data_IF_657823810932
#
_entry.id   IF_657823810932
#
_cell.length_a   1.000
_cell.length_b   1.000
_cell.length_c   1.000
_cell.angle_alpha   90.00
_cell.angle_beta   90.00
_cell.angle_gamma   90.00
#
_symmetry.space_group_name_H-M   'P 1'
#
loop_
_entity.id
_entity.type
_entity.pdbx_description
1 polymer ?
#
# COMPACT_ATOMS: atom_id res chain seq x y z
N UNK A 1 -11.33 -15.99 4.48
CA UNK A 1 -10.17 -16.03 5.26
C UNK A 1 -9.88 -15.59 6.82
N UNK A 2 -8.95 -16.28 7.27
CA UNK A 2 -8.61 -16.16 8.50
C UNK A 2 -7.23 -15.60 8.70
N UNK A 3 -7.08 -14.24 8.98
CA UNK A 3 -6.19 -13.35 8.48
C UNK A 3 -4.81 -13.52 9.62
N UNK A 4 -5.23 -13.61 10.72
CA UNK A 4 -3.90 -13.96 11.61
C UNK A 4 -3.59 -15.08 11.36
N UNK A 5 -4.21 -16.46 10.92
CA UNK A 5 -3.28 -17.97 10.46
C UNK A 5 -2.64 -17.01 9.21
N UNK A 6 -3.10 -16.28 7.93
CA UNK A 6 -2.52 -15.89 6.71
C UNK A 6 -1.12 -15.46 7.52
N UNK A 7 -1.49 -14.29 8.45
CA UNK A 7 -0.02 -13.74 8.80
C UNK A 7 0.71 -14.06 9.51
N UNK A 8 0.92 -15.34 10.45
CA UNK A 8 1.20 -16.56 10.70
C UNK A 8 1.89 -17.04 9.58
N UNK A 9 1.53 -17.72 8.74
CA UNK A 9 2.23 -18.33 7.64
C UNK A 9 2.79 -17.16 6.30
N UNK A 10 2.53 -16.07 6.42
CA UNK A 10 3.83 -15.07 6.08
C UNK A 10 4.61 -15.03 7.06
N UNK A 11 4.58 -14.84 8.29
CA UNK A 11 6.16 -14.88 8.76
C UNK A 11 6.86 -16.37 8.95
N UNK A 12 6.38 -17.46 8.74
CA UNK A 12 6.64 -18.57 8.61
C UNK A 12 7.55 -18.62 7.27
N UNK A 13 6.80 -18.22 6.35
CA UNK A 13 7.83 -18.44 4.84
C UNK A 13 8.94 -17.56 4.96
N UNK A 14 8.82 -16.52 5.57
CA UNK A 14 9.24 -15.43 5.43
C UNK A 14 10.83 -15.75 5.99
N UNK A 15 10.41 -16.70 7.22
CA UNK A 15 11.58 -17.42 8.31
C UNK A 15 12.41 -18.61 7.50
N UNK A 16 11.53 -19.11 6.41
CA UNK A 16 12.52 -19.89 6.05
C UNK A 16 13.73 -19.38 4.74
N UNK A 17 13.53 -18.12 4.38
CA UNK A 17 14.42 -17.17 3.79
C UNK A 17 14.66 -15.72 4.65
N UNK A 18 15.21 -16.38 5.82
CA UNK A 18 15.74 -15.70 6.81
C UNK A 18 17.15 -15.13 6.91
N UNK A 19 17.99 -15.80 5.79
CA UNK A 19 19.47 -15.56 5.33
C UNK A 19 19.43 -14.79 4.29
N UNK A 20 18.46 -14.42 3.65
CA UNK A 20 18.27 -13.36 2.21
C UNK A 20 17.73 -12.47 2.92
N UNK A 21 17.11 -12.70 3.68
CA UNK A 21 16.13 -11.13 4.57
C UNK A 21 17.23 -10.24 5.62
N UNK A 22 17.91 -11.60 5.93
CA UNK A 22 18.96 -10.51 7.11
C UNK A 22 20.15 -9.46 6.16
N UNK A 23 20.15 -9.81 4.66
CA UNK A 23 21.09 -8.96 4.03
C UNK A 23 20.84 -7.75 3.88
N UNK A 24 19.02 -7.78 3.79
CA UNK A 24 18.50 -6.47 3.76
C UNK A 24 18.19 -5.73 5.22
N UNK A 25 18.59 -6.49 6.48
CA UNK A 25 18.46 -5.62 7.83
C UNK A 25 16.91 -6.03 7.80
N UNK A 26 16.00 -6.92 7.27
CA UNK A 26 14.81 -7.42 7.40
C UNK A 26 14.36 -7.37 8.91
N UNK A 27 13.91 -6.75 9.60
CA UNK A 27 13.22 -6.61 10.78
C UNK A 27 12.02 -7.60 11.17
N UNK A 28 12.21 -9.07 11.01
CA UNK A 28 11.20 -9.84 11.43
C UNK A 28 10.70 -9.98 12.91
N UNK A 29 11.45 -9.83 13.78
CA UNK A 29 10.79 -9.11 15.28
C UNK A 29 9.60 -7.61 15.54
N UNK A 30 9.82 -7.27 14.62
CA UNK A 30 8.53 -5.79 14.02
C UNK A 30 7.66 -6.68 13.66
N UNK A 31 7.56 -7.73 12.91
CA UNK A 31 6.47 -8.49 12.02
C UNK A 31 5.81 -9.26 12.92
N UNK A 32 6.55 -9.70 14.17
CA UNK A 32 5.47 -10.84 15.20
C UNK A 32 5.60 -9.75 16.11
N UNK A 33 5.77 -8.86 16.64
CA UNK A 33 4.85 -7.87 17.25
C UNK A 33 3.43 -7.44 16.59
N UNK A 34 3.44 -7.03 15.63
CA UNK A 34 2.42 -6.33 14.41
C UNK A 34 1.55 -7.75 14.74
N UNK A 35 1.52 -9.03 14.49
CA UNK A 35 1.21 -9.95 14.71
C UNK A 35 0.33 -10.17 15.69
N UNK A 36 1.30 -10.02 16.93
CA UNK A 36 0.19 -9.63 18.11
C UNK A 36 -0.82 -9.15 18.09
N UNK A 37 -0.53 -8.20 17.77
CA UNK A 37 -1.79 -6.84 17.71
C UNK A 37 -3.13 -7.00 16.71
N UNK A 38 -2.52 -7.96 15.99
CA UNK A 38 -4.12 -8.65 15.02
C UNK A 38 -5.13 -9.10 15.86
N UNK A 39 -6.60 -8.20 15.23
CA UNK A 39 -7.98 -8.40 15.94
C UNK A 39 -8.74 -8.68 14.76
N UNK A 40 -9.34 -9.82 14.59
CA UNK A 40 -10.64 -9.97 13.39
C UNK A 40 -11.48 -10.51 14.02
N UNK A 41 -12.69 -10.52 13.47
CA UNK A 41 -14.17 -10.79 13.62
C UNK A 41 -14.40 -11.59 11.94
N UNK A 42 -15.85 -12.00 11.77
CA UNK A 42 -16.08 -12.34 10.77
C UNK A 42 -16.22 -11.18 9.14
N UNK A 43 -16.00 -9.94 9.42
CA UNK A 43 -16.08 -9.27 8.56
C UNK A 43 -15.04 -8.17 8.11
N UNK A 44 -14.50 -8.14 9.40
CA UNK A 44 -13.00 -6.87 9.39
C UNK A 44 -12.23 -7.70 9.61
N UNK A 45 -10.77 -7.14 9.60
CA UNK A 45 -9.34 -7.50 10.40
C UNK A 45 -8.93 -6.18 10.59
N UNK A 46 -7.96 -6.12 11.88
CA UNK A 46 -7.23 -4.98 12.17
C UNK A 46 -6.24 -5.19 12.82
N UNK A 47 -4.69 -4.48 12.74
CA UNK A 47 -3.83 -4.32 13.82
C UNK A 47 -2.68 -2.79 13.66
N UNK A 48 -2.32 -3.25 14.88
CA UNK A 48 -1.30 -1.60 14.97
C UNK A 48 -0.13 -2.32 13.70
N UNK A 49 -0.08 -0.91 13.40
CA UNK A 49 1.46 -0.42 12.95
C UNK A 49 1.23 0.70 12.49
N UNK A 50 2.74 1.23 12.47
CA UNK A 50 3.13 2.51 12.42
C UNK A 50 4.19 2.52 11.40
N UNK A 51 5.27 1.74 11.45
CA UNK A 51 6.51 1.88 10.74
C UNK A 51 7.08 0.37 10.55
N UNK A 52 7.78 -0.07 9.12
CA UNK A 52 8.15 -1.01 9.17
C UNK A 52 9.83 -0.82 8.45
N UNK A 53 10.98 -1.02 8.82
CA UNK A 53 11.66 -0.71 7.74
C UNK A 53 12.96 -1.79 7.65
N UNK A 54 13.32 -1.94 6.13
CA UNK A 54 14.60 -2.62 5.52
C UNK A 54 15.62 -1.77 4.86
N UNK A 55 16.72 -2.52 5.20
CA UNK A 55 18.19 -1.47 4.57
C UNK A 55 18.65 -2.23 3.10
N UNK A 56 18.56 -1.68 1.82
CA UNK A 56 19.17 -2.41 0.74
C UNK A 56 20.87 -1.87 0.78
N UNK A 57 22.05 -2.80 0.52
CA UNK A 57 23.12 -2.32 0.44
C UNK A 57 23.93 -2.01 -0.37
N UNK A 58 24.81 -1.34 -0.56
CA UNK A 58 25.58 -0.63 -2.13
C UNK A 58 25.66 -1.57 -2.72
N UNK A 59 25.80 -3.09 -2.78
CA UNK A 59 25.81 -4.02 -3.47
C UNK A 59 24.64 -4.58 -4.43
N UNK A 60 23.50 -3.78 -3.82
CA UNK A 60 22.28 -4.54 -4.38
C UNK A 60 21.19 -3.40 -4.38
N UNK A 61 22.00 -2.19 -4.77
CA UNK A 61 20.77 -0.81 -5.12
C UNK A 61 20.36 -1.24 -6.22
N UNK A 62 18.94 -1.06 -6.21
CA UNK A 62 18.30 -0.65 -7.62
C UNK A 62 19.00 0.34 -9.37
N UNK A 63 18.62 -0.94 -9.98
CA UNK A 63 19.56 0.20 -11.19
C UNK A 63 18.46 1.51 -11.32
N UNK A 64 19.53 2.46 -12.27
CA UNK A 64 19.20 3.35 -11.94
C UNK A 64 18.52 4.57 -11.14
N UNK A 65 19.41 4.18 -9.97
CA UNK A 65 19.69 4.83 -8.58
C UNK A 65 20.41 6.23 -8.86
N UNK A 66 19.97 7.30 -8.63
CA UNK A 66 21.01 8.47 -8.84
C UNK A 66 20.42 9.54 -7.57
N UNK A 67 21.70 10.27 -7.12
CA UNK A 67 22.99 10.43 -7.66
C UNK A 67 23.33 9.06 -7.80
N UNK A 68 24.65 9.14 -8.36
CA UNK A 68 25.70 8.17 -8.33
C UNK A 68 26.74 7.97 -7.11
N UNK A 69 27.08 6.80 -6.69
CA UNK A 69 27.79 7.06 -5.22
C UNK A 69 27.40 6.72 -4.19
N UNK A 70 25.20 6.77 -4.20
CA UNK A 70 24.58 6.37 -2.90
C UNK A 70 24.81 5.08 -2.97
N UNK A 71 25.43 4.98 -1.53
CA UNK A 71 25.96 3.50 -0.63
C UNK A 71 24.88 3.02 -0.09
N UNK A 72 24.00 3.26 0.49
CA UNK A 72 22.45 2.15 1.59
C UNK A 72 21.68 3.27 1.32
N UNK A 73 20.27 2.05 1.31
CA UNK A 73 19.29 2.74 0.89
C UNK A 73 18.18 1.88 2.07
N UNK A 74 17.75 2.78 3.17
CA UNK A 74 17.28 2.32 3.80
C UNK A 74 15.80 2.64 3.33
N UNK A 75 14.78 1.92 3.21
CA UNK A 75 13.63 2.07 3.17
C UNK A 75 12.60 1.78 4.21
N UNK A 76 11.83 2.57 4.03
CA UNK A 76 10.95 3.01 5.94
C UNK A 76 9.18 3.16 4.86
N UNK A 77 8.39 1.78 5.42
CA UNK A 77 6.73 1.77 5.05
C UNK A 77 6.45 1.72 6.26
N UNK A 78 5.73 3.18 6.18
CA UNK A 78 4.77 3.80 7.56
C UNK A 78 3.53 3.78 7.35
N UNK A 79 2.70 4.30 8.15
CA UNK A 79 0.97 4.51 8.06
C UNK A 79 1.11 5.78 9.62
N UNK A 80 0.40 6.16 9.56
CA UNK A 80 0.05 7.26 10.59
C UNK A 80 -1.12 6.28 12.08
N UNK A 81 -1.44 5.52 11.49
CA UNK A 81 -1.94 4.76 12.50
C UNK A 81 -2.93 3.29 12.13
N UNK A 82 -3.32 2.25 12.78
CA UNK A 82 -3.84 0.95 12.51
C UNK A 82 -4.35 0.16 11.07
N UNK A 83 -3.98 -0.32 10.46
CA UNK A 83 -4.89 -0.55 9.38
C UNK A 83 -5.39 -1.75 9.63
N UNK A 84 -7.00 -1.59 8.81
CA UNK A 84 -8.37 -1.87 9.31
C UNK A 84 -8.82 -1.98 8.09
N UNK A 85 -9.22 -3.60 7.79
CA UNK A 85 -9.76 -3.94 6.33
C UNK A 85 -11.22 -5.07 6.68
N UNK A 86 -11.87 -4.36 5.94
CA UNK A 86 -13.30 -4.96 5.44
C UNK A 86 -13.31 -6.39 4.71
N UNK A 87 -13.33 -7.65 4.95
CA UNK A 87 -13.38 -8.72 4.14
C UNK A 87 -14.50 -8.48 3.17
N UNK A 88 -14.22 -9.17 1.91
CA UNK A 88 -14.72 -9.04 0.71
C UNK A 88 -15.82 -10.10 0.80
N UNK A 89 -17.10 -9.79 1.36
CA UNK A 89 -18.17 -10.73 1.87
C UNK A 89 -18.68 -11.39 0.22
N UNK A 90 -17.97 -11.10 -1.12
CA UNK A 90 -18.13 -12.23 -2.40
C UNK A 90 -19.59 -11.74 -3.03
N UNK A 91 -20.56 -10.46 -2.41
CA UNK A 91 -21.58 -10.56 -3.08
C UNK A 91 -21.18 -8.60 -3.45
N UNK A 92 -21.34 -8.12 -2.44
CA UNK A 92 -21.27 -6.36 -2.58
C UNK A 92 -20.13 -5.54 -2.48
N UNK A 93 -19.63 -5.03 -3.15
CA UNK A 93 -18.11 -4.43 -3.82
C UNK A 93 -18.37 -2.99 -2.84
N UNK A 94 -17.82 -2.78 -2.11
CA UNK A 94 -17.81 -1.99 -1.19
C UNK A 94 -15.63 -1.38 -0.95
N UNK A 95 -15.90 -0.28 -0.27
CA UNK A 95 -14.09 0.19 0.12
C UNK A 95 -13.19 -0.88 1.32
N UNK A 96 -12.24 -1.22 0.68
CA UNK A 96 -11.86 -2.85 0.98
C UNK A 96 -10.98 -2.03 2.79
N UNK A 97 -11.03 -0.69 2.86
CA UNK A 97 -9.94 -0.58 4.47
C UNK A 97 -11.78 0.36 4.95
N UNK A 98 -11.39 0.37 6.22
CA UNK A 98 -11.68 0.80 7.23
C UNK A 98 -11.14 2.06 7.71
N UNK A 99 -9.85 1.63 7.52
CA UNK A 99 -8.42 2.62 8.08
C UNK A 99 -7.35 2.40 7.55
N UNK A 100 -7.08 3.26 6.57
CA UNK A 100 -5.77 3.37 5.98
C UNK A 100 -5.60 4.68 5.51
N UNK A 101 -4.54 5.45 6.22
CA UNK A 101 -4.28 6.72 6.64
C UNK A 101 -2.29 7.10 6.80
N UNK A 102 -2.01 8.14 6.18
CA UNK A 102 -0.83 8.20 5.74
C UNK A 102 0.51 7.21 4.98
N UNK A 103 -0.68 5.86 4.31
CA UNK A 103 0.51 4.86 4.05
C UNK A 103 1.72 5.31 3.00
N UNK A 104 3.05 5.10 3.47
CA UNK A 104 4.06 6.17 3.13
C UNK A 104 5.15 4.94 2.84
N UNK A 105 6.14 5.00 1.88
CA UNK A 105 7.25 4.51 1.04
C UNK A 105 8.67 5.43 1.46
N UNK A 106 9.37 5.82 2.23
CA UNK A 106 10.58 6.91 2.34
C UNK A 106 11.61 5.70 1.74
N UNK A 107 12.44 6.78 1.07
CA UNK A 107 13.74 6.45 0.73
C UNK A 107 14.63 7.26 1.51
N UNK A 108 15.74 6.47 2.39
CA UNK A 108 16.47 7.45 2.64
C UNK A 108 18.18 7.00 2.79
N UNK A 109 18.73 7.55 2.36
CA UNK A 109 20.20 7.45 2.30
C UNK A 109 21.05 8.19 3.05
N UNK A 110 22.47 7.25 3.41
CA UNK A 110 23.34 8.05 4.98
C UNK A 110 23.95 9.11 3.64
N UNK A 111 24.37 9.21 2.48
CA UNK A 111 24.56 10.43 1.55
C UNK A 111 23.51 11.71 1.72
N UNK A 112 22.73 11.92 3.19
CA UNK A 112 21.80 12.68 2.80
C UNK A 112 20.42 12.78 1.73
N UNK A 113 20.66 11.97 0.81
CA UNK A 113 20.09 11.74 -0.35
C UNK A 113 18.52 10.98 0.03
N UNK A 114 17.11 11.50 -0.50
CA UNK A 114 16.03 11.18 0.03
C UNK A 114 15.05 11.31 -1.32
N UNK A 115 13.90 9.94 -0.89
CA UNK A 115 12.61 10.08 -1.81
C UNK A 115 11.26 9.17 -1.24
N UNK A 116 10.34 9.53 -1.93
CA UNK A 116 9.32 9.58 -0.65
C UNK A 116 8.09 9.11 -2.22
N UNK A 117 7.20 7.54 -1.97
CA UNK A 117 6.02 7.59 -2.27
C UNK A 117 4.96 7.83 -1.32
N UNK A 118 3.85 8.29 -1.90
CA UNK A 118 2.67 8.83 -0.68
C UNK A 118 1.46 7.63 -1.65
N UNK A 119 1.19 6.86 -0.59
CA UNK A 119 0.27 5.57 -1.49
C UNK A 119 -1.16 4.88 -1.05
N UNK A 120 -1.39 6.57 -0.40
CA UNK A 120 -2.97 6.97 0.46
C UNK A 120 -4.05 6.79 -0.17
N UNK A 121 -4.68 6.15 0.97
CA UNK A 121 -6.32 6.36 0.99
C UNK A 121 -6.36 7.63 1.33
N UNK A 122 -7.48 8.47 0.14
CA UNK A 122 -7.83 9.87 0.76
C UNK A 122 -9.33 9.95 1.40
N UNK A 123 -8.88 9.78 2.97
CA UNK A 123 -10.47 10.51 3.60
C UNK A 123 -11.09 11.95 3.39
N UNK A 124 -11.56 12.02 2.78
CA UNK A 124 -11.89 13.17 2.82
C UNK A 124 -13.56 13.61 3.86
N UNK A 125 -13.68 14.67 4.50
CA UNK A 125 -14.60 14.49 4.99
C UNK A 125 -16.11 15.09 3.96
N UNK A 126 -16.99 14.57 3.47
CA UNK A 126 -17.94 14.98 2.33
C UNK A 126 -18.37 16.26 2.18
N UNK A 127 -17.64 16.85 3.66
CA UNK A 127 -18.20 18.95 3.32
C UNK A 127 -16.94 19.25 2.29
N UNK A 128 -16.08 19.05 1.98
CA UNK A 128 -14.86 19.85 1.56
C UNK A 128 -14.94 19.65 -0.35
N UNK A 129 -16.31 19.44 -0.71
CA UNK A 129 -16.25 19.55 -2.00
C UNK A 129 -15.19 18.53 -2.94
N UNK A 130 -15.82 18.78 -4.07
CA UNK A 130 -14.57 18.49 -4.81
C UNK A 130 -13.17 19.51 -5.05
N UNK A 131 -12.29 18.71 -4.42
CA UNK A 131 -10.97 19.49 -4.49
C UNK A 131 -10.25 20.15 -5.65
N UNK A 132 -9.69 20.83 -5.08
CA UNK A 132 -9.34 22.02 -6.85
C UNK A 132 -8.45 21.10 -8.43
N UNK A 133 -8.24 19.57 -7.59
CA UNK A 133 -7.59 18.55 -7.95
C UNK A 133 -8.26 17.11 -8.25
N UNK A 134 -8.19 16.38 -9.72
CA UNK A 134 -8.85 14.99 -9.56
C UNK A 134 -7.98 14.39 -8.15
N UNK A 135 -8.73 13.83 -7.59
CA UNK A 135 -7.80 12.82 -5.68
C UNK A 135 -8.78 11.54 -5.84
N UNK A 136 -8.87 10.69 -6.75
CA UNK A 136 -9.35 9.03 -6.48
C UNK A 136 -9.08 8.95 -4.81
N UNK A 137 -9.77 7.90 -4.31
CA UNK A 137 -9.70 7.45 -3.11
C UNK A 137 -8.47 7.14 -2.85
N UNK A 138 -8.04 6.31 -3.91
CA UNK A 138 -6.49 5.63 -3.88
C UNK A 138 -5.57 5.94 -4.99
N UNK A 139 -5.13 6.92 -4.28
CA UNK A 139 -3.70 7.54 -5.40
C UNK A 139 -2.16 7.17 -5.35
N UNK A 140 -1.40 7.52 -5.60
CA UNK A 140 -0.11 7.28 -5.56
C UNK A 140 1.00 8.26 -6.01
N UNK A 141 1.67 9.17 -5.19
CA UNK A 141 2.39 10.43 -5.35
C UNK A 141 3.77 10.56 -5.29
N UNK A 142 4.28 10.82 -6.38
CA UNK A 142 5.99 10.59 -5.93
C UNK A 142 5.72 12.13 -5.35
N UNK A 143 7.07 12.02 -3.88
CA UNK A 143 7.68 12.99 -3.01
C UNK A 143 6.46 13.30 -2.32
N UNK A 144 5.82 14.59 -2.19
CA UNK A 144 4.67 14.84 -1.04
C UNK A 144 5.17 15.68 0.18
N UNK A 145 4.29 15.25 0.89
CA UNK A 145 4.30 16.48 2.26
C UNK A 145 5.84 16.00 3.38
N UNK A 146 6.49 14.42 2.88
CA UNK A 146 7.72 13.47 3.46
C UNK A 146 8.56 14.40 2.63
N UNK A 147 8.89 14.80 1.49
CA UNK A 147 9.78 16.07 0.78
C UNK A 147 9.38 16.87 1.18
N UNK A 148 8.37 17.61 1.16
CA UNK A 148 7.80 19.37 1.51
C UNK A 148 8.53 19.67 2.70
N UNK A 149 8.47 18.56 4.10
CA UNK A 149 9.05 18.73 4.98
C UNK A 149 10.35 18.52 5.14
N UNK A 150 11.23 18.42 4.50
CA UNK A 150 12.25 18.76 3.98
C UNK A 150 13.67 19.90 3.67
N UNK A 151 12.34 20.74 3.47
CA UNK A 151 12.74 22.34 2.99
C UNK A 151 13.23 22.99 4.05
N UNK A 152 14.11 23.58 3.60
CA UNK A 152 14.87 24.30 4.74
C UNK A 152 15.14 25.91 4.34
N UNK A 153 14.45 26.74 4.71
CA UNK A 153 14.41 28.40 4.13
C UNK A 153 16.54 28.40 3.69
N UNK A 154 16.90 28.89 2.22
CA UNK A 154 18.27 29.10 2.21
C UNK A 154 19.05 27.78 1.87
N UNK A 155 18.33 26.74 1.67
CA UNK A 155 19.25 25.14 1.49
C UNK A 155 18.44 24.74 0.08
N UNK A 156 19.36 24.06 -0.95
CA UNK A 156 19.08 23.88 -1.80
C UNK A 156 18.71 22.30 -1.88
N UNK A 157 17.51 22.37 -1.32
CA UNK A 157 17.03 20.80 -1.26
C UNK A 157 16.73 19.84 -2.35
N UNK A 158 16.19 20.42 -4.05
CA UNK A 158 16.22 20.01 -4.98
C UNK A 158 17.62 18.59 -5.42
N UNK A 159 18.61 19.37 -5.01
CA UNK A 159 19.96 18.35 -5.19
C UNK A 159 20.13 17.22 -4.28
N UNK A 160 19.56 17.03 -3.05
CA UNK A 160 19.26 15.86 -2.40
C UNK A 160 17.91 15.15 -2.95
N UNK A 161 17.29 15.21 -3.81
CA UNK A 161 16.35 14.04 -4.36
C UNK A 161 17.16 12.69 -4.90
N UNK A 162 16.41 11.54 -4.14
CA UNK A 162 17.52 10.45 -4.79
C UNK A 162 16.26 9.88 -5.26
N UNK A 163 16.72 10.09 -6.73
CA UNK A 163 15.70 9.10 -7.81
C UNK A 163 16.32 8.02 -8.15
N UNK A 164 15.63 7.21 -8.08
CA UNK A 164 15.05 5.76 -8.46
C UNK A 164 14.07 5.63 -9.32
N UNK A 165 14.33 4.21 -10.24
CA UNK A 165 13.77 3.98 -11.08
C UNK A 165 12.10 4.13 -10.44
N UNK A 166 11.06 4.62 -11.27
CA UNK A 166 9.69 4.75 -10.58
C UNK A 166 9.09 3.36 -10.52
N UNK A 167 8.04 2.88 -9.53
CA UNK A 167 7.08 1.80 -9.83
C UNK A 167 6.61 1.75 -11.32
N UNK A 168 6.32 0.58 -11.82
CA UNK A 168 5.26 0.70 -12.95
C UNK A 168 4.10 -0.16 -12.75
N UNK A 169 3.00 1.05 -12.37
CA UNK A 169 2.47 0.37 -11.38
C UNK A 169 0.94 0.98 -11.73
N UNK A 170 -0.05 0.17 -12.02
CA UNK A 170 -1.61 0.54 -11.53
C UNK A 170 -1.57 0.72 -10.18
N UNK A 171 -1.85 1.60 -9.72
CA UNK A 171 -1.62 1.94 -8.24
C UNK A 171 -3.24 1.29 -7.14
N UNK A 172 -3.28 0.22 -7.11
CA UNK A 172 -4.66 -0.76 -6.55
C UNK A 172 -3.88 -0.28 -4.70
N UNK A 173 -4.76 -0.46 -3.60
CA UNK A 173 -4.45 -0.08 -2.74
C UNK A 173 -3.67 -1.18 -2.30
N UNK A 174 -2.93 -0.86 -0.92
CA UNK A 174 -1.62 -2.03 -0.51
C UNK A 174 -2.09 -1.91 0.98
N UNK A 175 -2.27 -2.90 1.65
CA UNK A 175 -1.85 -3.21 3.49
C UNK A 175 -0.18 -3.70 3.56
N UNK A 176 0.05 -4.21 4.61
CA UNK A 176 1.77 -4.09 5.03
C UNK A 176 2.17 -5.68 3.82
N UNK A 177 1.80 -6.29 3.78
CA UNK A 177 1.99 -7.60 2.91
C UNK A 177 2.06 -7.24 1.68
N UNK A 178 1.15 -6.43 1.03
CA UNK A 178 1.18 -6.09 -0.68
C UNK A 178 2.25 -4.68 -0.29
N UNK A 179 2.31 -4.05 0.20
CA UNK A 179 3.49 -2.73 0.69
C UNK A 179 4.73 -3.63 0.26
N UNK A 180 4.85 -4.61 1.62
CA UNK A 180 5.96 -5.27 1.67
C UNK A 180 6.25 -6.31 0.05
N UNK A 181 5.70 -6.98 -0.80
CA UNK A 181 5.93 -7.03 -1.87
C UNK A 181 6.16 -6.71 -2.84
N UNK A 182 5.02 -4.94 -2.75
CA UNK A 182 5.59 -3.61 -3.79
C UNK A 182 6.86 -3.63 -3.15
N UNK A 183 7.80 -3.33 -2.09
CA UNK A 183 8.67 -3.30 -2.08
C UNK A 183 9.62 -4.00 -2.54
N UNK A 184 9.68 -5.39 -1.92
CA UNK A 184 10.56 -6.44 -2.55
C UNK A 184 10.23 -6.47 -4.22
N UNK A 185 9.25 -6.14 -4.95
CA UNK A 185 9.27 -6.63 -6.00
C UNK A 185 10.18 -5.57 -6.98
N UNK A 186 9.94 -3.97 -6.55
CA UNK A 186 10.34 -2.95 -7.08
C UNK A 186 11.44 -2.60 -6.95
N UNK A 187 12.30 -3.11 -5.65
CA UNK A 187 14.25 -2.50 -5.02
C UNK A 187 14.59 -3.65 -4.81
N UNK A 188 14.17 -4.77 -5.06
CA UNK A 188 15.07 -5.79 -4.80
C UNK A 188 14.90 -6.73 -5.97
N UNK A 189 15.97 -7.24 -6.64
CA UNK A 189 16.64 -7.78 -7.78
C UNK A 189 15.92 -9.47 -7.49
N UNK A 190 15.21 -10.16 -7.93
CA UNK A 190 14.41 -11.33 -8.17
C UNK A 190 16.08 -12.45 -7.88
N UNK A 191 16.84 -12.32 -8.31
CA UNK A 191 18.32 -12.96 -8.13
C UNK A 191 19.01 -12.84 -6.68
N UNK A 192 18.38 -12.04 -6.07
CA UNK A 192 18.92 -11.67 -4.51
C UNK A 192 17.62 -11.92 -3.73
N UNK A 193 16.36 -12.40 -4.18
CA UNK A 193 15.61 -12.70 -3.07
C UNK A 193 14.52 -13.88 -4.03
N UNK A 194 14.92 -15.08 -3.49
CA UNK A 194 14.31 -16.05 -4.28
C UNK A 194 12.91 -16.69 -3.54
N UNK A 195 12.76 -15.58 -2.65
CA UNK A 195 10.87 -15.57 -1.97
C UNK A 195 9.90 -15.55 -2.90
N UNK A 196 10.54 -14.21 -3.75
CA UNK A 196 9.77 -13.80 -4.86
C UNK A 196 9.72 -15.04 -6.12
N UNK A 197 9.69 -16.00 -6.17
CA UNK A 197 9.37 -17.60 -6.89
C UNK A 197 8.79 -18.54 -5.82
N UNK A 198 9.20 -18.28 -4.78
CA UNK A 198 8.40 -19.27 -3.83
C UNK A 198 6.57 -19.70 -4.02
N UNK A 199 6.41 -20.59 -4.42
CA UNK A 199 4.68 -21.02 -4.70
C UNK A 199 3.90 -20.58 -3.69
N UNK A 200 4.00 -21.00 -2.36
CA UNK A 200 3.39 -20.90 -0.99
C UNK A 200 3.46 -18.85 -0.62
N UNK A 201 4.82 -18.43 -1.22
CA UNK A 201 4.37 -16.96 -1.10
C UNK A 201 3.45 -16.17 -1.77
N UNK A 202 3.68 -16.53 -3.18
CA UNK A 202 2.63 -16.01 -4.52
C UNK A 202 1.56 -16.58 -3.92
N UNK A 203 1.21 -17.51 -3.44
CA UNK A 203 -0.22 -17.47 -3.45
C UNK A 203 -0.73 -16.94 -2.20
N UNK A 204 0.24 -17.13 -0.94
CA UNK A 204 -0.59 -16.15 -0.07
C UNK A 204 -0.78 -14.41 -0.48
N UNK A 205 -0.09 -13.82 -0.96
CA UNK A 205 0.22 -12.30 -1.49
C UNK A 205 -1.43 -12.61 -2.54
N UNK A 206 -1.18 -13.54 -3.20
CA UNK A 206 -2.75 -13.69 -4.44
C UNK A 206 -4.27 -13.77 -3.18
N UNK A 207 -3.80 -14.02 -2.08
CA UNK A 207 -5.15 -14.30 -1.41
C UNK A 207 -5.70 -13.19 -0.60
N UNK A 208 -4.57 -12.28 -0.72
CA UNK A 208 -4.73 -10.50 0.04
C UNK A 208 -5.28 -9.91 -1.33
N UNK A 209 -4.53 -10.08 -2.41
CA UNK A 209 -4.84 -9.29 -3.62
C UNK A 209 -6.21 -9.57 -3.97
N UNK A 210 -7.08 -10.80 -3.43
CA UNK A 210 -8.48 -11.23 -3.64
C UNK A 210 -9.14 -10.45 -3.11
N UNK A 211 -8.53 -10.22 -1.48
CA UNK A 211 -9.73 -9.33 -0.86
C UNK A 211 -9.49 -7.90 -1.03
N UNK A 212 -8.56 -7.03 -1.81
CA UNK A 212 -8.70 -5.92 -1.62
C UNK A 212 -8.65 -5.13 -2.77
N UNK A 213 -7.61 -5.95 -3.86
CA UNK A 213 -7.63 -5.60 -5.41
C UNK A 213 -8.66 -6.45 -6.12
N UNK A 214 -9.47 -6.97 -5.47
CA UNK A 214 -10.56 -8.03 -6.72
C UNK A 214 -12.00 -6.50 -6.17
N UNK A 215 -12.39 -6.23 -4.97
CA UNK A 215 -13.28 -5.59 -5.05
C UNK A 215 -13.19 -3.68 -5.40
N UNK A 216 -11.59 -3.44 -5.50
CA UNK A 216 -11.30 -1.75 -5.99
C UNK A 216 -11.44 -2.56 -7.74
N UNK A 217 -11.08 -3.61 -8.03
CA UNK A 217 -11.34 -3.63 -9.60
C UNK A 217 -12.76 -3.97 -10.29
N UNK A 218 -13.42 -4.41 -9.34
CA UNK A 218 -14.71 -3.95 -9.49
C UNK A 218 -15.39 -2.89 -9.82
N UNK A 219 -14.88 -2.31 -8.61
CA UNK A 219 -15.31 -0.96 -8.55
C UNK A 219 -15.19 -0.24 -9.44
N UNK A 220 -13.90 0.13 -9.83
CA UNK A 220 -12.90 0.21 -11.17
C UNK A 220 -13.83 0.13 -12.54
N UNK A 221 -13.83 -1.20 -13.07
CA UNK A 221 -14.91 -1.24 -13.67
C UNK A 221 -16.17 -1.52 -13.75
N UNK A 222 -17.18 -0.83 -13.01
CA UNK A 222 -18.18 -0.57 -12.81
C UNK A 222 -18.43 0.69 -13.40
N UNK A 223 -17.45 2.04 -13.65
CA UNK A 223 -17.49 3.43 -13.95
C UNK A 223 -17.76 3.56 -15.02
N UNK A 224 -17.68 2.19 -16.13
CA UNK A 224 -17.67 2.00 -17.41
C UNK A 224 -18.27 0.91 -17.80
N UNK A 225 -18.81 -0.45 -17.05
CA UNK A 225 -20.11 -1.30 -17.12
C UNK A 225 -21.14 -1.29 -16.32
N UNK A 226 -22.19 -0.73 -16.83
CA UNK A 226 -23.60 -0.95 -16.00
C UNK A 226 -23.95 -2.60 -15.64
N UNK A 227 -23.87 -3.23 -16.78
CA UNK A 227 -23.51 -5.05 -16.15
C UNK A 227 -22.29 -5.66 -15.65
N UNK A 228 -21.97 -6.36 -14.54
CA UNK A 228 -20.99 -6.50 -14.28
C UNK A 228 -21.79 -8.23 -14.10
N UNK A 229 -20.98 -9.16 -14.83
CA UNK A 229 -20.93 -10.56 -14.31
C UNK A 229 -19.83 -11.14 -14.68
N UNK A 230 -19.11 -12.02 -13.80
CA UNK A 230 -18.13 -12.76 -13.46
C UNK A 230 -18.35 -14.10 -13.12
N UNK A 231 -18.49 -15.34 -13.86
CA UNK A 231 -18.77 -16.54 -13.52
C UNK A 231 -20.11 -16.78 -13.12
N UNK A 232 -20.89 -16.06 -14.04
CA UNK A 232 -22.55 -16.36 -13.54
C UNK A 232 -22.58 -15.49 -12.38
N UNK A 233 -22.12 -14.74 -11.96
CA UNK A 233 -22.11 -14.04 -10.62
C UNK A 233 -22.02 -12.65 -10.43
N UNK A 234 -23.10 -12.23 -10.23
CA UNK A 234 -23.57 -10.49 -10.26
C UNK A 234 -23.38 -10.22 -8.88
N UNK A 235 -23.08 -8.59 -8.82
CA UNK A 235 -22.51 -7.91 -7.51
C UNK A 235 -23.72 -6.89 -7.37
N UNK A 236 -23.66 -6.24 -5.74
CA UNK A 236 -24.14 -4.61 -5.85
C UNK A 236 -23.03 -4.66 -5.60
N UNK A 237 -22.82 -3.02 -5.37
CA UNK A 237 -22.16 -1.82 -5.30
C UNK A 237 -22.35 -0.52 -4.22
N UNK A 238 -21.41 -0.45 -3.65
CA UNK A 238 -21.38 0.96 -2.91
C UNK A 238 -21.10 2.15 -3.92
N UNK A 239 -22.15 2.92 -4.42
CA UNK A 239 -22.13 3.88 -5.24
C UNK A 239 -21.18 4.95 -5.53
N UNK A 240 -20.93 4.88 -3.92
CA UNK A 240 -19.98 6.08 -3.44
C UNK A 240 -18.41 5.80 -3.23
N UNK A 241 -17.91 4.62 -3.58
CA UNK A 241 -17.36 4.12 -3.41
C UNK A 241 -16.73 4.21 -4.90
N UNK A 242 -17.61 3.18 -5.59
CA UNK A 242 -17.67 3.06 -7.41
C UNK A 242 -17.01 4.91 -7.82
N UNK A 243 -17.43 5.76 -7.46
CA UNK A 243 -17.06 6.90 -7.96
C UNK A 243 -16.32 7.73 -7.42
N UNK A 244 -15.59 7.16 -6.30
CA UNK A 244 -14.35 7.78 -5.57
C UNK A 244 -12.78 6.72 -6.27
N UNK A 245 -13.20 5.58 -6.90
CA UNK A 245 -12.20 5.37 -7.24
C UNK A 245 -12.12 5.75 -8.48
N UNK A 246 -12.67 6.58 -9.60
CA UNK A 246 -11.88 7.50 -10.36
C UNK A 246 -12.06 8.89 -10.53
N UNK A 247 -11.56 9.48 -8.40
CA UNK A 247 -12.15 10.64 -8.29
C UNK A 247 -13.33 11.69 -8.44
N UNK A 248 -14.35 10.75 -8.89
CA UNK A 248 -15.61 11.73 -8.67
C UNK A 248 -16.16 11.97 -6.98
N UNK A 249 -16.58 12.95 -6.81
CA UNK A 249 -17.35 13.08 -5.79
C UNK A 249 -18.46 13.02 -5.07
N UNK A 250 -19.50 12.12 -5.33
CA UNK A 250 -20.69 11.81 -6.00
C UNK A 250 -21.57 13.23 -4.66
N UNK A 251 -22.09 14.45 -4.99
CA UNK A 251 -22.92 14.97 -4.13
C UNK A 251 -23.61 13.94 -2.69
N UNK A 252 -23.51 14.56 -1.23
CA UNK A 252 -24.36 13.93 -0.70
C UNK A 252 -26.00 13.54 -0.74
N UNK A 253 -26.34 12.93 -0.24
CA UNK A 253 -27.73 12.10 -0.92
C UNK A 253 -28.75 13.29 0.02
N UNK A 254 -29.45 13.97 -1.09
CA UNK A 254 -30.00 14.70 -0.14
C UNK A 254 -31.00 14.29 0.91
N UNK A 255 -30.59 15.15 2.08
CA UNK A 255 -31.55 14.78 3.19
C UNK A 255 -32.75 14.80 2.96
N UNK A 256 -33.91 13.48 2.89
CA UNK A 256 -35.00 13.60 2.85
C UNK A 256 -35.72 14.90 3.33
N UNK A 257 -36.13 15.85 2.81
CA UNK A 257 -37.14 16.91 3.74
C UNK A 257 -38.05 16.08 4.14
N UNK A 258 -37.91 15.57 5.40
CA UNK A 258 -39.17 14.62 5.76
C UNK A 258 -40.52 16.20 6.02
N UNK A 259 -40.97 16.18 4.88
CA UNK A 259 -42.63 16.86 5.01
C UNK A 259 -43.42 16.52 6.03
#
# INVERSE_FOLDING_TARGET
>A
MNFKTLFNKYIYILNTFKKELEVFDFRMDQLKEIGKTIQEDKTTFSYEFTKFRLTIPKNLKPSHTMPRGVEKITITLSVDDKIAVKRFNNSHVEDPFLNLDNFNITLNCESNHYSSWHLDRHIMNRKDGDGENLHPIYHMTYGGHYMESKQVEGEDVYGKSLIVRAPRLMHPPLELILGLDFIFRHYISRKNLPLLDHQPYIKLVECIKKEIWFPFALALTKNYCTNIDIDNKRYTFDDYFVKRVIGHNPPEPEATIKA
#
